data_IF_896597972556
#
_entry.id   IF_896597972556
#
_cell.length_a   1.000
_cell.length_b   1.000
_cell.length_c   1.000
_cell.angle_alpha   90.00
_cell.angle_beta   90.00
_cell.angle_gamma   90.00
#
_symmetry.space_group_name_H-M   'P 1'
#
loop_
_entity.id
_entity.type
_entity.pdbx_description
1 polymer ?
#
# COMPACT_ATOMS: atom_id res chain seq x y z
N UNK A 1 -24.99 -6.00 25.35
CA UNK A 1 -24.56 -5.13 24.45
C UNK A 1 -23.00 -5.33 25.02
N UNK A 2 -22.46 -6.19 24.17
CA UNK A 2 -21.79 -5.97 22.79
C UNK A 2 -22.01 -7.57 21.76
N UNK A 3 -22.63 -7.75 21.46
CA UNK A 3 -22.68 -8.96 20.34
C UNK A 3 -22.21 -9.07 19.38
N UNK A 4 -20.36 -9.01 19.29
CA UNK A 4 -20.38 -8.31 17.93
C UNK A 4 -18.91 -10.12 18.32
N UNK A 5 -19.59 -10.63 17.08
CA UNK A 5 -18.45 -12.00 16.71
C UNK A 5 -16.76 -11.31 16.84
N UNK A 6 -16.37 -12.56 17.33
CA UNK A 6 -14.67 -12.23 17.46
C UNK A 6 -14.32 -12.20 15.74
N UNK A 7 -14.96 -12.33 14.69
CA UNK A 7 -14.83 -11.58 13.31
C UNK A 7 -15.33 -10.53 13.32
N UNK A 8 -16.31 -9.78 13.82
CA UNK A 8 -16.35 -8.53 13.86
C UNK A 8 -15.63 -7.92 14.47
N UNK A 9 -14.94 -8.40 15.26
CA UNK A 9 -13.70 -7.55 16.39
C UNK A 9 -12.25 -7.48 15.69
N UNK A 10 -12.28 -8.32 14.08
CA UNK A 10 -11.18 -8.03 13.05
C UNK A 10 -11.23 -6.45 12.72
N UNK A 11 -10.77 -5.56 13.41
CA UNK A 11 -10.50 -3.72 13.73
C UNK A 11 -10.33 -3.73 12.37
N UNK A 12 -9.91 -4.39 11.13
CA UNK A 12 -9.38 -3.86 10.33
C UNK A 12 -10.66 -4.33 8.78
N UNK A 13 -11.99 -4.23 9.20
CA UNK A 13 -12.93 -4.03 8.18
C UNK A 13 -14.16 -3.52 8.32
N UNK A 14 -13.92 -2.52 9.42
CA UNK A 14 -14.89 -1.19 9.55
C UNK A 14 -14.34 0.23 9.33
N UNK A 15 -13.27 0.42 8.98
CA UNK A 15 -12.32 1.50 8.77
C UNK A 15 -12.97 1.87 7.23
N UNK A 16 -13.99 2.93 7.19
CA UNK A 16 -14.78 2.77 6.00
C UNK A 16 -13.53 4.02 4.79
N UNK A 17 -12.90 4.57 5.38
CA UNK A 17 -11.99 5.39 4.53
C UNK A 17 -11.15 4.01 3.84
N UNK A 18 -10.68 3.33 4.78
CA UNK A 18 -9.85 2.11 3.72
C UNK A 18 -10.83 1.37 3.13
N UNK A 19 -11.66 1.16 3.69
CA UNK A 19 -12.99 0.31 2.59
C UNK A 19 -13.39 0.52 1.26
N UNK A 20 -13.58 2.53 1.00
CA UNK A 20 -13.59 3.32 -0.18
C UNK A 20 -12.47 3.30 -0.90
N UNK A 21 -10.91 3.08 -0.08
CA UNK A 21 -10.13 3.18 -0.97
C UNK A 21 -9.42 1.89 -1.77
N UNK A 22 -10.25 0.66 -1.13
CA UNK A 22 -9.62 -0.45 -1.40
C UNK A 22 -9.99 -0.91 -2.21
N UNK A 23 -9.81 -1.77 -3.67
CA UNK A 23 -9.96 -2.31 -4.55
C UNK A 23 -9.84 -4.11 -4.50
N UNK A 24 -10.79 -4.74 -4.42
CA UNK A 24 -10.40 -6.13 -4.61
C UNK A 24 -10.91 -6.59 -5.81
N UNK A 25 -9.76 -7.13 -6.40
CA UNK A 25 -9.77 -8.18 -7.39
C UNK A 25 -10.00 -9.26 -6.83
N UNK A 26 -11.40 -10.09 -7.11
CA UNK A 26 -11.94 -11.23 -7.25
C UNK A 26 -11.02 -12.32 -7.77
N UNK A 27 -11.15 -12.09 -9.02
CA UNK A 27 -10.65 -13.27 -9.64
C UNK A 27 -9.30 -13.68 -9.37
N UNK A 28 -7.91 -12.63 -9.21
CA UNK A 28 -7.09 -12.30 -9.22
C UNK A 28 -6.47 -12.92 -7.45
N UNK A 29 -7.43 -12.80 -6.74
CA UNK A 29 -7.13 -12.61 -5.29
C UNK A 29 -5.90 -11.66 -4.71
N UNK A 30 -6.24 -10.46 -5.52
CA UNK A 30 -5.13 -9.23 -5.25
C UNK A 30 -6.22 -7.87 -4.57
N UNK A 31 -5.30 -7.31 -3.89
CA UNK A 31 -5.60 -6.20 -3.00
C UNK A 31 -4.76 -5.05 -3.84
N UNK A 32 -6.21 -4.05 -4.55
CA UNK A 32 -5.44 -3.02 -4.64
C UNK A 32 -5.62 -1.71 -4.19
N UNK A 33 -4.98 -0.80 -3.56
CA UNK A 33 -5.11 0.67 -2.84
C UNK A 33 -4.94 1.53 -3.13
N UNK A 34 -5.70 2.41 -3.56
CA UNK A 34 -5.75 4.16 -4.14
C UNK A 34 -5.13 4.73 -3.03
N UNK A 35 -3.93 5.20 -3.16
CA UNK A 35 -3.39 5.81 -1.81
C UNK A 35 -3.82 7.35 -1.90
N UNK A 36 -4.12 7.75 -3.02
CA UNK A 36 -4.35 9.26 -3.50
C UNK A 36 -5.91 9.63 -2.96
N UNK A 37 -6.51 8.68 -2.48
CA UNK A 37 -7.82 8.57 -1.93
C UNK A 37 -7.63 8.39 -0.32
N UNK A 38 -6.49 8.14 0.28
CA UNK A 38 -6.34 7.61 1.59
C UNK A 38 -5.45 8.97 2.16
N UNK A 39 -4.17 9.19 1.36
CA UNK A 39 -3.45 10.59 1.42
C UNK A 39 -3.75 11.51 0.59
N UNK A 40 -3.93 12.67 0.51
CA UNK A 40 -3.73 13.88 -0.43
C UNK A 40 -2.35 13.81 -0.83
N UNK A 41 -2.28 13.93 -1.98
CA UNK A 41 -0.38 14.13 -2.36
C UNK A 41 0.62 13.83 -2.13
N UNK A 42 0.42 12.33 -2.04
CA UNK A 42 1.45 11.44 -1.25
C UNK A 42 2.60 10.64 -2.42
N UNK A 43 3.91 11.18 -2.25
CA UNK A 43 4.78 10.66 -3.15
C UNK A 43 4.72 9.09 -2.48
N UNK A 44 4.83 8.31 -3.37
CA UNK A 44 4.57 7.42 -3.66
C UNK A 44 5.95 6.67 -3.70
N UNK A 45 6.78 7.16 -4.49
CA UNK A 45 7.70 7.00 -4.76
C UNK A 45 9.08 7.02 -3.30
N UNK A 46 9.11 8.07 -3.07
CA UNK A 46 9.68 8.28 -1.55
C UNK A 46 9.00 7.48 -0.76
N UNK A 47 8.15 6.86 -0.24
CA UNK A 47 7.46 6.37 0.85
C UNK A 47 7.89 5.09 0.41
N UNK A 48 8.00 4.39 -0.87
CA UNK A 48 8.42 2.94 -1.24
C UNK A 48 9.81 3.09 -0.73
N UNK A 49 9.87 4.26 -0.87
CA UNK A 49 12.19 3.95 -1.10
C UNK A 49 12.34 4.01 0.58
N UNK A 50 11.80 4.95 1.40
CA UNK A 50 11.61 5.00 2.79
C UNK A 50 11.29 3.62 3.50
N UNK A 51 10.42 3.19 2.73
CA UNK A 51 10.20 1.77 3.37
C UNK A 51 10.79 0.31 3.51
N UNK A 52 11.16 0.57 2.10
CA UNK A 52 12.26 -0.57 1.44
C UNK A 52 13.72 -0.27 1.98
N UNK A 53 14.27 0.96 2.34
CA UNK A 53 15.22 1.19 2.88
C UNK A 53 16.20 1.48 1.46
N UNK A 54 15.62 1.61 0.86
CA UNK A 54 16.56 1.87 -1.36
C UNK A 54 16.34 3.19 -1.76
N UNK A 55 17.42 3.70 -2.36
CA UNK A 55 17.47 4.65 -3.20
C UNK A 55 16.63 4.51 -4.30
N UNK A 56 15.93 6.01 -4.33
CA UNK A 56 15.23 5.91 -5.80
C UNK A 56 16.60 6.26 -7.20
N UNK A 57 16.54 5.39 -7.92
CA UNK A 57 17.40 5.64 -9.03
C UNK A 57 16.49 6.25 -10.29
N UNK A 58 15.19 5.58 -10.40
CA UNK A 58 14.69 6.60 -11.53
C UNK A 58 12.69 6.67 -11.09
N UNK A 59 12.00 7.18 -11.34
CA UNK A 59 10.83 7.47 -11.34
C UNK A 59 10.27 7.76 -12.67
N UNK A 60 9.19 6.60 -12.57
CA UNK A 60 8.88 6.36 -13.86
C UNK A 60 6.84 6.78 -13.74
N UNK A 61 6.04 7.19 -14.98
CA UNK A 61 4.62 7.09 -14.53
C UNK A 61 4.40 5.96 -13.57
N UNK A 62 4.24 4.74 -13.95
CA UNK A 62 3.31 3.74 -13.16
C UNK A 62 4.31 3.05 -12.64
N UNK A 63 5.49 3.26 -12.30
CA UNK A 63 6.52 2.39 -11.62
C UNK A 63 7.54 3.83 -10.76
N UNK A 64 8.59 2.61 -9.74
CA UNK A 64 9.66 3.57 -9.07
C UNK A 64 10.97 2.49 -9.67
N UNK A 65 11.78 2.82 -9.94
CA UNK A 65 13.27 2.05 -10.00
C UNK A 65 13.97 2.41 -8.52
N UNK A 66 13.95 1.50 -7.47
CA UNK A 66 14.53 1.11 -6.44
C UNK A 66 15.99 0.39 -6.72
N UNK A 67 17.03 1.04 -5.63
CA UNK A 67 18.73 0.65 -5.66
C UNK A 67 19.19 0.55 -4.26
N UNK A 68 19.59 -1.12 -4.01
CA UNK A 68 20.14 -0.94 -2.68
C UNK A 68 21.58 -0.86 -2.74
N UNK A 69 22.03 -0.65 -1.73
CA UNK A 69 23.46 -0.41 -1.35
C UNK A 69 24.35 -1.28 -2.03
N UNK A 70 24.45 -2.69 -2.66
CA UNK A 70 24.62 -3.42 -3.61
C UNK A 70 24.15 -2.99 -4.72
N UNK A 71 24.18 -2.55 -5.43
CA UNK A 71 23.42 -2.05 -6.43
C UNK A 71 22.00 -2.64 -7.60
N UNK A 72 21.54 -3.25 -6.73
CA UNK A 72 20.64 -4.72 -7.05
C UNK A 72 19.10 -3.49 -7.18
N UNK A 73 18.65 -3.36 -8.30
CA UNK A 73 17.65 -2.88 -8.95
C UNK A 73 16.43 -3.65 -8.67
N UNK A 74 15.25 -3.02 -8.08
CA UNK A 74 13.69 -3.22 -7.91
C UNK A 74 13.05 -2.35 -8.50
N UNK A 75 12.26 -3.10 -9.28
CA UNK A 75 11.36 -2.19 -10.24
C UNK A 75 9.92 -2.49 -9.44
N UNK A 76 9.40 -1.38 -8.96
CA UNK A 76 7.84 -1.56 -8.12
C UNK A 76 6.84 -0.75 -8.64
N UNK A 77 5.94 -1.25 -9.42
CA UNK A 77 4.99 -0.84 -10.02
C UNK A 77 3.53 -0.37 -8.88
N UNK A 78 2.86 0.96 -9.24
CA UNK A 78 2.23 1.61 -8.55
C UNK A 78 0.89 0.83 -8.10
N UNK A 79 0.08 0.17 -8.95
CA UNK A 79 -0.91 -0.76 -9.46
C UNK A 79 -0.64 -1.92 -8.51
N UNK A 80 0.14 -2.25 -8.48
CA UNK A 80 0.69 -3.39 -7.50
C UNK A 80 1.85 -3.54 -6.69
N UNK A 81 1.22 -2.67 -5.73
CA UNK A 81 1.74 -2.65 -4.07
C UNK A 81 1.08 -3.69 -3.27
N UNK A 82 1.75 -4.45 -2.55
CA UNK A 82 1.30 -5.11 -1.76
C UNK A 82 0.21 -4.63 -0.29
N UNK A 83 -0.82 -5.04 -0.18
CA UNK A 83 -1.26 -4.45 0.94
C UNK A 83 -0.76 -4.43 2.01
N UNK A 84 0.06 -6.17 2.48
CA UNK A 84 1.05 -6.36 3.78
C UNK A 84 1.84 -5.44 3.95
N UNK A 85 2.71 -4.69 3.00
CA UNK A 85 3.63 -4.04 3.07
C UNK A 85 3.66 -2.58 3.45
N UNK A 86 2.25 -2.11 3.08
CA UNK A 86 1.39 -0.40 3.37
C UNK A 86 1.10 -0.62 4.45
N UNK A 87 -0.10 -1.68 5.16
CA UNK A 87 -0.41 -1.92 5.61
C UNK A 87 -0.02 -1.39 6.98
N UNK A 88 1.31 -1.29 7.25
CA UNK A 88 1.94 -0.82 8.62
C UNK A 88 2.25 1.10 8.39
N UNK A 89 1.81 1.67 7.27
CA UNK A 89 2.05 3.35 7.00
C UNK A 89 0.79 3.46 7.00
N UNK A 90 -0.75 2.57 6.88
CA UNK A 90 -2.03 3.12 7.26
C UNK A 90 -2.26 3.26 8.64
N UNK A 91 -2.56 4.86 9.15
CA UNK A 91 -2.15 5.44 10.64
C UNK A 91 -3.71 6.34 10.69
N UNK A 92 -4.57 6.06 11.52
CA UNK A 92 -5.62 7.05 12.00
C UNK A 92 -5.99 6.86 13.30
#
# INVERSE_FOLDING_TARGET
MDDKSIYEQYVFLKDPKLLDAMELDYKNNKISIKFDEIYPNIDIAETLSNLKGKWIKRITKDSVILVDDNNNEEEVKYDRIDFKTIKPLIWW
#
